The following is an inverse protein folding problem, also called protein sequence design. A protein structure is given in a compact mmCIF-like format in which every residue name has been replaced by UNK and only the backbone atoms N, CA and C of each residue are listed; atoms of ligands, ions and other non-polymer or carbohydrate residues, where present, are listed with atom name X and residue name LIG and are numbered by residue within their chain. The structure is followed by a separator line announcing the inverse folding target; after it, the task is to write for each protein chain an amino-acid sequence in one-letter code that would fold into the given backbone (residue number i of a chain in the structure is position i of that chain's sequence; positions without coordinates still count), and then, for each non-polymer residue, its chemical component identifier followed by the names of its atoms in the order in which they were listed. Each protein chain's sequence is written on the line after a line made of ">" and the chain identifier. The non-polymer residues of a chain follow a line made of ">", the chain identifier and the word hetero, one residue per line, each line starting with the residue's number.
data_IF_849122257614
#
_entry.id   IF_849122257614
#
_cell.length_a   1.000
_cell.length_b   1.000
_cell.length_c   1.000
_cell.angle_alpha   90.00
_cell.angle_beta   90.00
_cell.angle_gamma   90.00
#
_symmetry.space_group_name_H-M   'P 1'
#
loop_
_entity.id
_entity.type
_entity.pdbx_description
1 polymer ?
#
# COMPACT_ATOMS: atom_id res chain seq x y z
N UNK A 1 -0.84 12.49 12.53
CA UNK A 1 -1.72 11.70 12.51
C UNK A 1 -1.74 10.67 11.20
N UNK A 2 -1.90 9.44 11.14
CA UNK A 2 -1.94 8.70 10.26
C UNK A 2 -3.29 8.73 9.58
N UNK A 3 -2.70 9.34 8.26
CA UNK A 3 -4.33 9.39 7.50
C UNK A 3 -4.93 7.91 7.30
N UNK A 4 -6.24 8.10 7.16
CA UNK A 4 -7.04 7.09 6.66
C UNK A 4 -7.77 7.34 4.97
N UNK A 5 -7.46 6.63 4.31
CA UNK A 5 -8.60 7.18 3.43
C UNK A 5 -9.97 6.08 3.05
N UNK A 6 -10.87 6.08 2.43
CA UNK A 6 -11.76 5.08 2.68
C UNK A 6 -12.32 5.21 0.91
N UNK A 7 -12.95 4.22 0.19
CA UNK A 7 -13.89 3.94 -0.54
C UNK A 7 -15.55 3.23 -0.39
N UNK A 8 -16.17 3.63 -1.65
CA UNK A 8 -17.31 2.86 -1.50
C UNK A 8 -16.89 1.41 -1.23
N UNK A 9 -17.28 0.26 -0.76
CA UNK A 9 -17.30 -1.52 -0.91
C UNK A 9 -18.59 -1.87 -1.68
N UNK A 10 -18.39 -2.72 -2.13
CA UNK A 10 -19.41 -3.64 -3.26
C UNK A 10 -20.67 -3.72 -2.23
N UNK A 11 -20.42 -4.38 -1.41
CA UNK A 11 -21.69 -4.73 -0.75
C UNK A 11 -22.35 -3.55 0.80
N UNK A 12 -21.85 -2.42 -0.02
CA UNK A 12 -22.59 -1.23 1.07
C UNK A 12 -21.89 -0.56 2.21
N UNK A 13 -20.53 -1.41 2.57
CA UNK A 13 -20.24 -1.12 3.55
C UNK A 13 -18.88 0.11 3.14
N UNK A 14 -17.80 0.73 3.77
CA UNK A 14 -16.74 1.52 3.45
C UNK A 14 -15.42 0.61 3.66
N UNK A 15 -14.99 0.58 2.87
CA UNK A 15 -13.16 -0.10 2.52
C UNK A 15 -12.47 1.18 2.85
N UNK A 16 -11.76 0.64 4.01
CA UNK A 16 -10.82 1.46 4.38
C UNK A 16 -9.32 1.31 4.04
N UNK A 17 -8.48 2.14 4.29
CA UNK A 17 -7.01 1.44 4.82
C UNK A 17 -6.16 2.88 5.15
N UNK A 18 -5.22 2.47 5.98
CA UNK A 18 -4.66 3.38 7.09
C UNK A 18 -3.22 3.54 6.38
N UNK A 19 -2.45 4.48 6.75
CA UNK A 19 -1.03 4.81 5.85
C UNK A 19 -0.61 5.92 7.00
N UNK A 20 0.95 5.93 6.56
CA UNK A 20 1.63 6.34 7.77
C UNK A 20 2.05 7.40 7.53
N UNK A 21 1.78 7.90 6.48
CA UNK A 21 2.07 9.66 6.19
C UNK A 21 1.31 9.71 4.31
N UNK A 22 1.86 11.52 3.77
CA UNK A 22 1.09 11.94 3.14
C UNK A 22 2.31 13.02 2.81
N UNK A 23 2.61 12.99 1.02
CA UNK A 23 3.65 13.86 0.81
C UNK A 23 3.17 14.48 -1.07
N UNK A 24 2.56 15.79 -1.22
CA UNK A 24 2.16 15.81 -2.56
C UNK A 24 0.70 14.53 -2.44
N UNK A 25 1.12 14.03 -3.75
CA UNK A 25 -0.11 13.13 -4.03
C UNK A 25 0.66 11.63 -3.74
N UNK A 26 1.72 11.89 -3.16
CA UNK A 26 1.69 10.16 -2.37
C UNK A 26 1.36 9.76 -1.06
N UNK A 27 1.06 8.53 -1.00
CA UNK A 27 0.00 8.00 0.05
C UNK A 27 0.88 7.61 0.18
N UNK A 28 2.28 7.30 1.55
CA UNK A 28 2.82 6.40 2.11
C UNK A 28 2.45 5.74 3.20
N UNK A 29 2.69 4.13 3.10
CA UNK A 29 3.07 2.97 4.17
C UNK A 29 4.73 2.69 4.10
N UNK A 30 4.80 2.80 5.68
CA UNK A 30 6.47 1.97 5.79
C UNK A 30 6.43 0.84 6.13
N UNK A 31 7.10 -0.22 5.45
CA UNK A 31 6.50 -1.86 5.68
C UNK A 31 8.33 -1.85 6.13
N UNK A 32 8.39 -3.19 6.51
CA UNK A 32 9.69 -3.42 6.91
C UNK A 32 9.99 -4.34 6.64
N UNK A 33 8.74 -5.84 6.16
CA UNK A 33 9.26 -6.56 5.12
C UNK A 33 8.11 -7.36 5.20
N UNK A 34 7.39 -7.30 3.90
CA UNK A 34 6.11 -7.53 3.82
C UNK A 34 6.37 -9.26 3.60
N UNK A 35 5.27 -10.63 4.26
CA UNK A 35 5.99 -12.39 4.17
C UNK A 35 4.72 -12.07 3.20
N UNK A 36 4.63 -12.86 2.82
CA UNK A 36 3.39 -13.35 1.69
C UNK A 36 2.25 -13.97 2.41
N UNK A 37 1.59 -14.11 2.84
CA UNK A 37 0.18 -14.43 3.61
C UNK A 37 -0.80 -13.76 2.59
N UNK A 38 -2.18 -14.77 2.74
CA UNK A 38 -3.84 -13.87 2.31
C UNK A 38 -4.27 -12.55 2.47
N UNK A 39 -3.58 -12.39 4.10
CA UNK A 39 -3.85 -11.27 4.68
C UNK A 39 -3.02 -10.39 4.16
N UNK A 40 -1.96 -9.90 4.31
CA UNK A 40 -0.91 -8.97 3.45
C UNK A 40 -1.26 -9.10 2.08
N UNK A 41 -1.74 -9.93 1.30
CA UNK A 41 -2.21 -9.75 0.11
C UNK A 41 -3.53 -8.93 -0.18
N UNK A 42 -4.55 -9.32 0.70
CA UNK A 42 -5.40 -8.29 0.44
C UNK A 42 -5.24 -7.24 1.21
N UNK A 43 -4.74 -6.25 1.91
CA UNK A 43 -4.40 -5.19 2.54
C UNK A 43 -3.25 -4.34 1.33
N UNK A 44 -2.34 -5.05 0.47
CA UNK A 44 -1.92 -4.61 -0.38
C UNK A 44 -2.91 -4.10 -1.84
N UNK A 45 -3.70 -4.66 -2.01
CA UNK A 45 -4.67 -4.73 -2.62
C UNK A 45 -6.01 -3.66 -2.21
N UNK A 46 -6.12 -3.67 -1.15
CA UNK A 46 -7.32 -2.43 -0.72
C UNK A 46 -6.60 -1.22 -0.53
N UNK A 47 -5.29 -0.82 -0.15
CA UNK A 47 -4.42 0.05 -0.13
C UNK A 47 -4.23 1.00 -1.68
N UNK A 48 -3.82 -0.40 -2.65
CA UNK A 48 -3.67 0.43 -3.96
C UNK A 48 -5.25 0.78 -4.54
N UNK A 49 -6.18 -0.17 -3.96
CA UNK A 49 -7.55 0.44 -4.19
C UNK A 49 -8.36 2.14 -3.65
N UNK A 50 -7.81 1.81 -2.62
CA UNK A 50 -8.86 2.99 -1.69
C UNK A 50 -7.76 4.20 -2.26
N UNK A 51 -6.10 4.04 -2.30
CA UNK A 51 -5.15 5.33 -2.78
C UNK A 51 -6.15 5.82 -4.32
N UNK A 52 -5.95 4.77 -5.30
CA UNK A 52 -6.41 4.87 -6.85
C UNK A 52 -7.69 5.95 -6.72
N UNK A 53 -8.73 5.38 -5.78
CA UNK A 53 -9.84 6.18 -5.78
C UNK A 53 -10.28 7.14 -5.06
N UNK A 54 -9.08 7.62 -3.98
CA UNK A 54 -8.82 9.01 -3.87
C UNK A 54 -7.83 10.01 -4.64
N UNK A 55 -7.63 9.62 -6.16
CA UNK A 55 -6.62 10.13 -6.39
C UNK A 55 -5.06 10.20 -6.16
N UNK A 56 -4.51 8.95 -5.01
CA UNK A 56 -3.48 9.31 -4.59
C UNK A 56 -2.32 7.82 -5.27
N UNK A 57 -1.40 8.17 -5.18
CA UNK A 57 -0.16 7.44 -5.79
C UNK A 57 0.33 6.54 -4.40
N UNK A 58 -0.27 5.15 -4.30
CA UNK A 58 0.66 4.56 -3.00
C UNK A 58 2.16 4.21 -3.29
N UNK A 59 2.76 4.60 -2.36
CA UNK A 59 3.75 3.96 -2.15
C UNK A 59 4.31 2.88 -0.92
N UNK A 60 4.66 1.99 -1.13
CA UNK A 60 5.79 1.50 0.11
C UNK A 60 7.01 1.69 0.24
N UNK A 61 7.83 2.82 1.44
CA UNK A 61 9.05 2.64 1.99
C UNK A 61 9.51 2.00 2.56
N UNK A 62 10.42 1.45 2.15
CA UNK A 62 11.28 -0.06 2.98
C UNK A 62 12.61 0.60 3.92
N UNK A 63 12.76 0.07 4.90
CA UNK A 63 14.06 0.24 5.61
C UNK A 63 15.47 -0.10 4.91
N UNK A 64 15.40 -0.92 4.04
CA UNK A 64 16.77 -1.75 3.42
C UNK A 64 16.64 -2.43 2.27
N UNK A 65 16.93 -2.41 1.18
CA UNK A 65 17.40 -2.86 -0.31
C UNK A 65 16.77 -4.16 -0.13
N UNK A 66 17.20 -4.97 0.54
CA UNK A 66 17.02 -6.47 0.69
C UNK A 66 15.45 -6.88 0.93
N UNK A 67 15.00 -5.98 1.51
CA UNK A 67 13.14 -5.22 2.20
C UNK A 67 12.50 -4.87 0.81
N UNK A 68 13.19 -3.83 -0.01
CA UNK A 68 12.75 -3.24 -1.71
C UNK A 68 12.36 -4.37 -1.97
N UNK A 69 13.80 -5.55 -2.52
CA UNK A 69 13.58 -6.22 -3.30
C UNK A 69 12.55 -7.44 -3.03
N UNK A 70 12.26 -7.53 -1.39
CA UNK A 70 11.06 -8.36 -1.05
C UNK A 70 9.95 -8.09 -1.28
N UNK A 71 9.79 -6.55 -1.45
CA UNK A 71 8.42 -6.15 -1.53
C UNK A 71 7.85 -6.04 -3.04
N UNK A 72 8.62 -5.95 -3.74
CA UNK A 72 8.63 -6.06 -5.65
C UNK A 72 8.44 -7.58 -6.15
N UNK A 73 8.89 -8.21 -5.18
CA UNK A 73 8.17 -9.94 -4.90
C UNK A 73 7.11 -10.20 -4.41
N UNK A 74 6.72 -9.34 -3.46
CA UNK A 74 5.47 -9.72 -3.11
C UNK A 74 4.29 -8.74 -3.95
N UNK A 75 4.39 -7.58 -4.55
CA UNK A 75 3.80 -7.30 -5.39
C UNK A 75 3.63 -7.76 -6.57
N UNK A 76 4.21 -8.65 -7.43
CA UNK A 76 4.38 -9.34 -8.56
C UNK A 76 3.70 -10.42 -8.05
N UNK A 77 3.39 -11.12 -7.14
CA UNK A 77 2.54 -12.12 -6.21
C UNK A 77 1.39 -11.92 -5.94
N UNK A 78 1.12 -10.66 -5.35
CA UNK A 78 -0.37 -9.85 -5.03
C UNK A 78 -1.19 -9.55 -6.32
N UNK A 79 -0.23 -9.68 -7.12
CA UNK A 79 -0.98 -8.75 -8.72
C UNK A 79 -1.28 -7.14 -8.20
N UNK A 80 -0.23 -6.37 -7.86
CA UNK A 80 -0.40 -5.15 -7.18
C UNK A 80 0.49 -4.42 -8.06
N UNK A 81 0.52 -3.67 -9.07
CA UNK A 81 1.28 -3.06 -10.14
C UNK A 81 1.12 -1.41 -9.49
N UNK A 82 -0.03 -0.82 -9.12
CA UNK A 82 -0.17 0.51 -8.70
C UNK A 82 0.39 0.71 -7.17
N UNK A 83 0.96 0.01 -6.81
CA UNK A 83 2.20 0.68 -5.57
C UNK A 83 3.78 0.80 -6.08
N UNK A 84 4.08 2.08 -5.85
CA UNK A 84 5.40 2.25 -5.86
C UNK A 84 6.05 1.89 -4.55
N UNK A 85 7.37 0.99 -4.85
CA UNK A 85 8.01 0.49 -3.90
C UNK A 85 9.69 0.95 -4.19
N UNK A 86 10.01 2.07 -2.61
CA UNK A 86 11.26 2.17 -2.88
C UNK A 86 11.64 2.21 -1.65
N UNK A 87 13.22 2.35 -1.11
CA UNK A 87 13.82 2.73 0.34
C UNK A 87 13.24 4.16 0.61
N UNK A 88 13.03 3.99 1.97
CA UNK A 88 12.55 5.03 2.79
C UNK A 88 13.71 6.06 2.67
N UNK A 89 13.03 7.46 2.61
CA UNK A 89 14.61 8.23 2.80
C UNK A 89 14.80 9.30 4.28
#
# INVERSE_FOLDING_TARGET
>A
MAPQLEMPGRDGNSVTARFDGVDGLEIIDRTTNPMVTPKAVEQARRQAAVAAYNGYQAVWELPTPQAVDAARRFMGHAKVSTIVVRLAG
#
